data_IF_012721834752
#
_entry.id   IF_012721834752
#
_cell.length_a   1.000
_cell.length_b   1.000
_cell.length_c   1.000
_cell.angle_alpha   90.00
_cell.angle_beta   90.00
_cell.angle_gamma   90.00
#
_symmetry.space_group_name_H-M   'P 1'
#
loop_
_entity.id
_entity.type
_entity.pdbx_description
1 polymer ?
#
# COMPACT_ATOMS: atom_id res chain seq x y z
N UNK A 1 7.66 23.29 -14.74
CA UNK A 1 7.89 22.06 -13.16
C UNK A 1 6.80 22.71 -12.58
N UNK A 2 5.67 22.08 -12.62
CA UNK A 2 4.34 22.79 -11.67
C UNK A 2 5.08 22.92 -10.09
N UNK A 3 4.90 24.10 -8.95
CA UNK A 3 4.84 24.78 -8.37
C UNK A 3 5.32 24.07 -6.68
N UNK A 4 4.33 22.64 -6.84
CA UNK A 4 4.62 21.40 -6.09
C UNK A 4 4.48 20.26 -6.07
N UNK A 5 5.59 19.66 -5.46
CA UNK A 5 6.05 18.16 -5.69
C UNK A 5 4.84 16.96 -5.75
N UNK A 6 3.29 17.33 -5.02
CA UNK A 6 2.50 16.88 -5.09
C UNK A 6 1.57 16.97 -6.20
N UNK A 7 1.72 17.72 -7.08
CA UNK A 7 1.12 17.97 -8.01
C UNK A 7 1.34 16.74 -9.15
N UNK A 8 2.16 16.48 -9.35
CA UNK A 8 2.73 15.37 -10.22
C UNK A 8 2.05 14.21 -10.09
N UNK A 9 1.91 13.95 -8.80
CA UNK A 9 1.18 12.89 -8.67
C UNK A 9 -0.45 12.91 -8.72
N UNK A 10 -0.80 13.63 -8.47
CA UNK A 10 -2.40 14.38 -8.69
C UNK A 10 -2.99 14.36 -10.19
N UNK A 11 -1.76 14.43 -10.99
CA UNK A 11 -1.81 14.57 -12.26
C UNK A 11 -2.21 13.39 -12.77
N UNK A 12 -0.79 12.74 -12.74
CA UNK A 12 -1.15 10.70 -12.69
C UNK A 12 -2.55 10.38 -12.36
N UNK A 13 -2.94 11.02 -11.11
CA UNK A 13 -4.60 10.35 -11.48
C UNK A 13 -5.36 11.03 -11.50
N UNK A 14 -5.57 11.67 -12.31
CA UNK A 14 -6.48 12.23 -13.26
C UNK A 14 -6.33 11.67 -14.56
N UNK A 15 -5.65 11.72 -14.89
CA UNK A 15 -5.13 10.69 -16.36
C UNK A 15 -5.21 9.20 -16.05
N UNK A 16 -6.08 8.37 -15.16
CA UNK A 16 -5.48 7.27 -15.13
C UNK A 16 -6.51 6.41 -16.33
N UNK A 17 -5.93 5.40 -17.02
CA UNK A 17 -6.60 4.79 -18.43
C UNK A 17 -7.76 3.80 -17.83
N UNK A 18 -8.75 3.81 -18.71
CA UNK A 18 -9.98 2.39 -18.16
C UNK A 18 -9.29 1.14 -18.13
N UNK A 19 -9.49 -0.22 -17.60
CA UNK A 19 -9.42 -1.49 -17.68
C UNK A 19 -9.42 -1.77 -19.30
N UNK A 20 -8.43 -2.65 -19.88
CA UNK A 20 -8.38 -2.33 -21.14
C UNK A 20 -10.05 -3.76 -21.33
N UNK A 21 -10.58 -4.11 -20.99
CA UNK A 21 -11.94 -4.77 -21.65
C UNK A 21 -12.07 -5.86 -20.67
N UNK A 22 -13.20 -6.57 -20.87
CA UNK A 22 -13.65 -7.81 -20.14
C UNK A 22 -13.22 -9.14 -21.30
N UNK A 23 -12.89 -9.83 -20.23
CA UNK A 23 -12.03 -11.59 -20.58
C UNK A 23 -13.20 -12.50 -20.51
N UNK A 24 -12.92 -13.88 -21.48
CA UNK A 24 -14.32 -14.22 -21.48
C UNK A 24 -13.76 -15.63 -20.01
N UNK A 25 -14.55 -15.99 -19.52
CA UNK A 25 -13.99 -16.82 -18.27
C UNK A 25 -15.46 -17.87 -18.28
N UNK A 26 -15.01 -19.26 -18.53
CA UNK A 26 -16.01 -20.42 -18.20
C UNK A 26 -16.66 -20.29 -16.81
N UNK A 27 -18.07 -20.49 -17.11
CA UNK A 27 -19.04 -20.73 -16.16
C UNK A 27 -18.97 -21.65 -14.74
N UNK A 28 -18.85 -21.10 -14.02
CA UNK A 28 -19.02 -22.32 -12.71
C UNK A 28 -17.83 -22.62 -11.75
N UNK A 29 -17.03 -21.47 -12.08
CA UNK A 29 -15.58 -21.23 -11.31
C UNK A 29 -15.45 -20.61 -10.12
N UNK A 30 -16.41 -19.90 -9.77
CA UNK A 30 -16.81 -19.41 -8.94
C UNK A 30 -15.93 -18.24 -8.58
N UNK A 31 -15.40 -17.92 -7.13
CA UNK A 31 -14.09 -16.99 -6.91
C UNK A 31 -12.90 -17.35 -7.92
N UNK A 32 -12.89 -18.85 -8.23
CA UNK A 32 -11.43 -18.77 -9.12
C UNK A 32 -12.08 -18.12 -10.39
N UNK A 33 -13.16 -17.88 -11.20
CA UNK A 33 -13.63 -17.36 -12.26
C UNK A 33 -13.26 -15.89 -11.77
N UNK A 34 -13.69 -15.08 -10.47
CA UNK A 34 -13.17 -14.01 -10.66
C UNK A 34 -11.83 -13.49 -10.53
N UNK A 35 -11.01 -14.18 -10.12
CA UNK A 35 -9.83 -14.06 -9.92
C UNK A 35 -9.37 -14.06 -11.36
N UNK A 36 -9.77 -14.92 -12.47
CA UNK A 36 -9.16 -15.05 -13.87
C UNK A 36 -9.58 -13.87 -14.47
N UNK A 37 -11.04 -13.92 -14.33
CA UNK A 37 -11.53 -12.23 -14.66
C UNK A 37 -10.91 -11.30 -14.09
N UNK A 38 -10.18 -10.78 -12.76
CA UNK A 38 -9.26 -9.64 -12.51
C UNK A 38 -8.30 -10.13 -13.48
N UNK A 39 -7.67 -10.53 -13.43
CA UNK A 39 -5.86 -10.62 -14.14
C UNK A 39 -6.07 -10.71 -15.50
N UNK A 40 -6.94 -11.30 -16.29
CA UNK A 40 -7.51 -11.01 -17.86
C UNK A 40 -7.98 -9.58 -18.12
N UNK A 41 -8.87 -9.05 -16.83
CA UNK A 41 -9.92 -8.23 -17.80
C UNK A 41 -8.20 -6.87 -17.63
N UNK A 42 -7.61 -6.88 -16.63
CA UNK A 42 -6.54 -5.92 -16.52
C UNK A 42 -5.19 -6.08 -17.55
N UNK A 43 -4.74 -7.13 -17.47
CA UNK A 43 -3.53 -7.43 -18.62
C UNK A 43 -4.41 -6.99 -19.99
N UNK A 44 -5.59 -7.24 -20.21
CA UNK A 44 -6.09 -7.11 -21.86
C UNK A 44 -5.66 -8.25 -22.46
N UNK A 45 -5.70 -9.61 -21.74
CA UNK A 45 -4.78 -10.85 -22.46
C UNK A 45 -5.89 -11.77 -21.97
N UNK A 46 -5.69 -13.27 -22.46
CA UNK A 46 -6.18 -14.05 -21.82
C UNK A 46 -5.38 -14.91 -20.60
N UNK A 47 -6.13 -15.40 -18.99
CA UNK A 47 -5.69 -15.02 -17.73
C UNK A 47 -4.60 -15.64 -17.66
N UNK A 48 -3.54 -14.81 -17.50
CA UNK A 48 -2.22 -15.66 -17.13
C UNK A 48 -1.19 -14.88 -16.41
N UNK A 49 -0.50 -15.37 -15.26
CA UNK A 49 0.66 -14.93 -14.54
C UNK A 49 1.56 -15.72 -14.53
N UNK A 50 2.80 -15.13 -15.70
CA UNK A 50 4.19 -15.54 -16.31
C UNK A 50 5.42 -14.59 -15.26
N UNK A 51 5.67 -13.22 -14.54
CA UNK A 51 5.98 -12.79 -14.44
C UNK A 51 5.69 -11.74 -13.10
N UNK A 52 5.21 -12.74 -12.63
CA UNK A 52 4.55 -12.25 -10.93
C UNK A 52 5.68 -11.41 -10.27
N UNK A 53 5.46 -9.95 -9.66
CA UNK A 53 6.88 -9.59 -8.70
C UNK A 53 6.34 -9.42 -7.88
N UNK A 54 7.20 -9.89 -6.46
CA UNK A 54 6.73 -9.26 -5.23
C UNK A 54 8.19 -8.13 -4.89
N UNK A 55 6.84 -7.07 -4.32
CA UNK A 55 7.93 -5.87 -4.52
C UNK A 55 7.62 -5.71 -2.82
N UNK A 56 9.10 -5.60 -2.07
CA UNK A 56 9.08 -5.25 -0.06
C UNK A 56 9.70 -4.33 -0.41
N UNK A 57 9.06 -3.45 0.16
CA UNK A 57 9.90 -2.17 0.90
C UNK A 57 9.98 -2.20 2.73
N UNK A 58 11.52 -1.97 2.64
CA UNK A 58 11.89 -1.80 3.97
C UNK A 58 12.38 0.00 4.17
N UNK A 59 11.50 -0.01 5.22
CA UNK A 59 12.15 1.75 5.79
C UNK A 59 12.64 1.23 7.08
N UNK A 60 12.77 2.42 7.93
CA UNK A 60 13.26 2.49 9.39
C UNK A 60 12.15 2.12 10.13
N UNK A 61 12.94 1.83 10.77
CA UNK A 61 11.35 1.30 12.31
C UNK A 61 11.04 2.41 12.81
N UNK A 62 9.91 2.91 12.40
CA UNK A 62 8.79 3.93 12.90
C UNK A 62 8.99 3.51 14.43
N UNK A 63 9.49 3.41 15.27
CA UNK A 63 8.95 3.70 16.77
C UNK A 63 8.92 5.04 17.44
N UNK A 64 7.89 5.71 17.46
CA UNK A 64 7.38 6.41 18.29
C UNK A 64 8.23 6.66 19.39
N UNK A 65 8.75 7.83 19.92
CA UNK A 65 9.60 8.07 21.11
C UNK A 65 9.10 7.46 22.14
N UNK A 66 9.95 6.10 23.10
CA UNK A 66 10.53 6.24 24.25
C UNK A 66 11.07 4.91 24.45
N UNK A 67 12.71 4.67 23.79
CA UNK A 67 13.73 3.75 24.42
C UNK A 67 13.50 2.40 23.84
N UNK A 68 12.19 2.28 23.09
CA UNK A 68 11.83 0.24 22.59
C UNK A 68 12.79 0.70 21.22
N UNK A 69 13.80 0.14 21.35
CA UNK A 69 14.86 -0.27 20.69
C UNK A 69 13.69 -1.33 19.71
N UNK A 70 13.36 -1.04 18.07
CA UNK A 70 12.78 -2.15 17.38
C UNK A 70 13.18 -3.28 17.46
N UNK A 71 12.00 -4.18 17.47
CA UNK A 71 12.39 -5.59 17.51
C UNK A 71 13.00 -5.76 17.05
N UNK A 72 13.48 -5.76 15.29
CA UNK A 72 14.21 -6.23 14.61
C UNK A 72 15.08 -5.22 13.67
N UNK A 73 16.27 -5.35 13.52
CA UNK A 73 16.79 -4.29 12.47
C UNK A 73 16.56 -4.47 11.18
N UNK A 74 16.06 -3.67 10.36
CA UNK A 74 15.55 -3.79 9.50
C UNK A 74 16.50 -4.13 8.21
N UNK A 75 17.81 -3.46 8.25
CA UNK A 75 19.31 -3.94 7.69
C UNK A 75 18.89 -5.51 7.32
N UNK A 76 18.86 -6.27 8.91
CA UNK A 76 18.78 -7.53 9.18
C UNK A 76 17.21 -8.39 8.41
N UNK A 77 16.72 -8.10 8.37
CA UNK A 77 15.76 -8.26 7.46
C UNK A 77 15.86 -8.00 5.67
N UNK A 78 16.48 -7.31 5.31
CA UNK A 78 16.95 -6.91 4.33
C UNK A 78 17.88 -8.33 3.80
N UNK A 79 18.84 -8.15 4.28
CA UNK A 79 19.79 -9.41 4.72
C UNK A 79 19.26 -10.63 4.42
N UNK A 80 18.46 -11.05 5.45
CA UNK A 80 17.71 -12.59 5.38
C UNK A 80 17.23 -12.68 4.14
N UNK A 81 16.29 -11.37 3.31
CA UNK A 81 16.04 -11.66 2.09
C UNK A 81 16.87 -11.85 1.32
N UNK A 82 17.75 -11.05 1.07
CA UNK A 82 18.94 -11.46 0.01
C UNK A 82 19.83 -12.53 0.36
N UNK A 83 19.83 -13.34 1.17
CA UNK A 83 20.31 -14.78 1.43
C UNK A 83 19.08 -15.81 1.14
N UNK A 84 18.10 -15.70 0.79
CA UNK A 84 16.95 -16.52 0.87
C UNK A 84 16.55 -16.94 2.04
N UNK A 85 16.70 -16.53 3.24
CA UNK A 85 16.40 -17.04 4.43
C UNK A 85 14.82 -16.54 4.84
N UNK A 86 14.22 -16.19 4.34
CA UNK A 86 12.81 -15.82 4.54
C UNK A 86 11.47 -16.67 4.32
N UNK A 87 10.48 -16.73 4.80
CA UNK A 87 9.62 -17.74 4.17
C UNK A 87 9.22 -16.87 2.90
N UNK A 88 8.94 -15.82 2.97
CA UNK A 88 8.69 -15.09 1.19
C UNK A 88 9.70 -15.46 0.64
N UNK A 89 10.95 -15.81 0.62
CA UNK A 89 12.14 -15.37 0.08
C UNK A 89 11.95 -17.13 -0.80
N UNK A 90 11.49 -18.27 -0.19
CA UNK A 90 11.26 -20.01 0.07
C UNK A 90 10.02 -19.84 -1.00
N UNK A 91 8.92 -19.12 -0.62
CA UNK A 91 7.51 -19.41 -1.43
C UNK A 91 7.78 -18.41 -2.63
N UNK A 92 8.13 -17.59 -3.02
CA UNK A 92 8.56 -16.76 -3.83
C UNK A 92 9.31 -17.61 -4.94
N UNK A 93 10.46 -18.33 -4.38
CA UNK A 93 11.27 -19.77 -5.22
C UNK A 93 9.80 -20.61 -5.81
N UNK A 94 9.59 -21.07 -4.63
CA UNK A 94 8.21 -22.46 -5.23
C UNK A 94 6.96 -21.79 -5.93
N UNK A 95 6.29 -20.15 -6.18
CA UNK A 95 5.79 -19.91 -6.69
C UNK A 95 6.49 -19.54 -8.00
N UNK A 96 7.62 -19.41 -8.06
CA UNK A 96 8.31 -18.75 -9.42
C UNK A 96 7.79 -16.95 -9.89
N UNK A 97 7.81 -16.41 -8.26
CA UNK A 97 8.17 -14.63 -8.47
C UNK A 97 9.28 -14.63 -7.91
N UNK A 98 9.61 -13.52 -8.91
CA UNK A 98 10.76 -12.02 -8.95
C UNK A 98 10.38 -11.66 -7.37
N UNK A 99 11.14 -11.66 -6.40
CA UNK A 99 11.06 -11.11 -5.43
C UNK A 99 12.04 -9.59 -4.93
N UNK A 100 11.95 -9.44 -4.68
CA UNK A 100 12.36 -7.63 -4.88
C UNK A 100 12.86 -6.85 -3.40
N UNK A 101 13.15 -6.45 -2.75
CA UNK A 101 13.60 -6.13 -1.56
C UNK A 101 14.20 -4.63 -2.05
N UNK A 102 13.25 -3.07 -1.25
CA UNK A 102 13.41 -2.06 -1.88
C UNK A 102 13.99 -1.03 -0.07
N UNK A 103 15.54 -1.09 -0.31
CA UNK A 103 15.70 -0.27 0.92
C UNK A 103 15.29 1.17 0.68
N UNK A 104 14.52 1.82 1.35
CA UNK A 104 13.97 2.88 1.73
C UNK A 104 14.80 4.04 2.99
N UNK A 105 15.97 3.79 2.43
CA UNK A 105 17.21 4.41 3.81
C UNK A 105 17.05 3.80 5.35
N UNK A 106 17.07 2.64 5.50
CA UNK A 106 16.82 1.54 6.43
C UNK A 106 17.82 2.23 7.51
N UNK A 107 18.82 2.79 7.20
CA UNK A 107 20.29 3.14 8.30
C UNK A 107 19.61 4.76 8.73
N UNK A 108 18.72 5.81 8.37
CA UNK A 108 18.21 6.63 8.80
C UNK A 108 17.10 6.60 9.13
N UNK A 109 16.84 6.64 10.69
CA UNK A 109 15.79 6.50 11.71
C UNK A 109 14.84 7.39 11.11
N UNK A 110 13.65 7.20 11.19
CA UNK A 110 12.30 7.76 11.20
C UNK A 110 11.54 8.84 12.12
N UNK A 111 10.95 9.47 11.68
CA UNK A 111 10.40 10.14 12.96
C UNK A 111 9.13 9.74 13.41
N UNK A 112 9.30 10.24 14.86
CA UNK A 112 8.27 10.15 15.56
C UNK A 112 7.07 11.22 15.03
N UNK A 113 6.00 10.26 14.62
CA UNK A 113 4.38 11.17 14.26
C UNK A 113 3.82 11.49 15.29
N UNK A 114 3.94 11.56 16.82
CA UNK A 114 3.24 12.09 17.44
C UNK A 114 3.99 13.84 17.42
N UNK A 115 5.19 13.97 17.24
CA UNK A 115 6.13 15.17 17.74
C UNK A 115 5.99 15.72 16.17
N UNK A 116 6.14 15.17 15.37
CA UNK A 116 6.46 16.08 13.91
C UNK A 116 5.68 15.39 12.57
N UNK A 117 6.18 15.64 11.66
CA UNK A 117 5.43 15.18 10.34
C UNK A 117 6.63 13.83 9.70
N UNK A 118 6.19 12.86 9.38
CA UNK A 118 6.93 11.95 8.79
C UNK A 118 7.79 12.01 7.80
N UNK A 119 7.65 12.75 6.73
CA UNK A 119 8.54 13.20 6.03
C UNK A 119 7.68 14.60 5.53
N UNK A 120 8.70 15.68 4.65
CA UNK A 120 8.39 16.75 4.05
C UNK A 120 7.84 16.02 2.74
N UNK A 121 6.73 16.86 2.31
CA UNK A 121 6.64 16.73 0.71
C UNK A 121 7.23 16.47 0.17
N UNK A 122 8.20 16.98 -0.40
CA UNK A 122 8.92 16.63 -1.68
C UNK A 122 9.88 15.54 -0.93
N UNK A 123 10.00 14.65 0.37
CA UNK A 123 10.61 13.88 0.31
C UNK A 123 9.66 12.31 0.41
N UNK A 124 8.09 12.54 0.54
CA UNK A 124 7.23 11.91 0.30
C UNK A 124 6.52 11.69 -0.90
N UNK A 125 6.62 12.91 -1.68
CA UNK A 125 6.53 12.87 -3.16
C UNK A 125 7.76 12.23 -4.29
N UNK A 126 8.92 12.25 -3.63
CA UNK A 126 10.00 11.24 -4.16
C UNK A 126 10.31 9.48 -3.65
N UNK A 127 9.55 9.48 -2.36
CA UNK A 127 9.51 7.98 -2.04
C UNK A 127 8.75 7.62 -2.86
N UNK A 128 7.64 8.28 -2.48
CA UNK A 128 6.31 7.74 -4.53
C UNK A 128 6.97 7.50 -5.50
N UNK A 129 7.72 8.58 -6.10
CA UNK A 129 8.07 7.86 -7.18
C UNK A 129 9.59 6.62 -7.46
N UNK A 130 10.42 6.68 -6.27
CA UNK A 130 10.79 5.47 -6.07
C UNK A 130 10.15 4.16 -5.72
N UNK A 131 8.81 4.47 -5.45
CA UNK A 131 7.84 3.21 -5.57
C UNK A 131 7.56 3.07 -6.66
N UNK A 132 7.76 2.98 -7.66
CA UNK A 132 7.42 2.99 -8.76
C UNK A 132 8.33 2.45 -9.65
N UNK A 133 9.56 2.24 -9.22
CA UNK A 133 10.88 1.89 -9.64
C UNK A 133 10.25 -0.07 -9.19
N UNK A 134 9.40 -0.66 -8.88
CA UNK A 134 8.72 -1.89 -8.21
C UNK A 134 8.20 -2.28 -10.15
N UNK A 135 8.17 -1.40 -11.18
CA UNK A 135 7.76 -1.96 -12.47
C UNK A 135 8.73 -1.96 -13.26
N UNK A 136 9.55 -1.43 -13.02
CA UNK A 136 10.78 -1.55 -13.86
C UNK A 136 11.05 -3.03 -14.79
N UNK A 137 10.78 -4.01 -13.93
CA UNK A 137 10.87 -5.95 -14.88
C UNK A 137 9.33 -5.79 -15.37
N UNK A 138 8.17 -4.89 -15.62
CA UNK A 138 7.49 -5.16 -16.37
C UNK A 138 6.72 -6.52 -15.73
N UNK A 139 6.37 -6.55 -14.41
CA UNK A 139 5.41 -7.68 -13.91
C UNK A 139 3.85 -7.61 -14.43
N UNK A 140 3.34 -9.10 -14.54
CA UNK A 140 1.86 -8.72 -14.97
C UNK A 140 1.55 -9.69 -13.90
N UNK A 141 1.63 -9.26 -13.05
CA UNK A 141 0.89 -9.25 -11.41
C UNK A 141 2.04 -8.71 -10.37
N UNK A 142 1.58 -7.85 -10.04
CA UNK A 142 2.35 -7.04 -8.69
C UNK A 142 2.05 -7.53 -7.19
N UNK A 143 3.36 -7.94 -6.33
CA UNK A 143 2.37 -8.32 -5.24
C UNK A 143 3.30 -7.19 -4.15
N UNK A 144 2.54 -6.31 -3.23
CA UNK A 144 2.71 -5.07 -2.80
C UNK A 144 3.10 -5.43 -1.23
N UNK A 145 3.85 -4.86 -0.43
CA UNK A 145 4.66 -5.45 1.12
C UNK A 145 5.54 -4.60 2.01
N UNK A 146 5.62 -4.94 3.24
CA UNK A 146 6.78 -4.32 3.75
C UNK A 146 7.81 -5.07 4.31
N UNK A 147 8.79 -4.39 5.30
CA UNK A 147 9.81 -4.69 5.31
C UNK A 147 10.36 -4.35 6.54
N UNK A 148 9.12 -4.27 7.39
CA UNK A 148 9.84 -3.24 8.54
C UNK A 148 8.87 -3.41 9.71
N UNK A 149 9.36 -2.58 11.17
CA UNK A 149 8.59 -2.82 12.23
C UNK A 149 7.48 -1.30 12.22
N UNK A 150 6.65 -1.49 12.86
CA UNK A 150 5.71 0.06 13.07
C UNK A 150 5.23 0.48 12.19
N UNK A 151 5.23 -0.35 11.09
CA UNK A 151 4.14 0.66 9.35
C UNK A 151 2.73 0.44 9.67
N UNK A 152 2.50 -0.82 10.46
CA UNK A 152 1.23 -1.51 10.93
C UNK A 152 0.28 -0.16 11.28
N UNK A 153 1.23 0.81 12.33
CA UNK A 153 1.08 1.25 13.74
C UNK A 153 1.14 2.73 12.93
N UNK A 154 1.62 3.29 11.96
CA UNK A 154 1.54 4.03 10.73
C UNK A 154 0.02 3.91 9.94
N UNK A 155 0.14 2.67 9.34
CA UNK A 155 -0.97 2.60 8.55
C UNK A 155 -2.25 2.54 9.49
N UNK A 156 -2.61 2.30 10.75
CA UNK A 156 -3.64 2.82 11.53
C UNK A 156 -3.85 3.98 11.80
N UNK A 157 -2.88 4.95 12.33
CA UNK A 157 -2.65 6.44 12.18
C UNK A 157 -3.30 7.13 10.83
N UNK A 158 -2.83 6.52 10.01
CA UNK A 158 -3.65 7.24 8.63
C UNK A 158 -4.84 6.79 8.33
N UNK A 159 -5.51 5.58 8.55
CA UNK A 159 -6.62 5.71 8.63
C UNK A 159 -7.46 6.04 9.03
N UNK A 160 -7.72 6.10 10.60
CA UNK A 160 -7.90 6.81 11.37
C UNK A 160 -7.85 8.78 10.82
N UNK A 161 -6.82 9.05 10.83
CA UNK A 161 -6.52 10.57 9.30
C UNK A 161 -7.76 10.37 8.63
N UNK A 162 -7.91 9.63 7.73
CA UNK A 162 -8.62 9.49 6.17
C UNK A 162 -10.67 9.18 7.09
N UNK A 163 -10.34 8.09 8.10
CA UNK A 163 -11.82 7.91 7.78
C UNK A 163 -12.55 8.24 9.76
N UNK A 164 -11.80 8.95 10.37
CA UNK A 164 -12.30 9.41 11.47
C UNK A 164 -12.23 8.11 12.55
N UNK A 165 -13.16 8.67 13.33
CA UNK A 165 -13.83 7.60 14.52
C UNK A 165 -12.51 7.32 15.49
N UNK A 166 -12.94 6.14 16.66
CA UNK A 166 -12.17 5.94 17.55
C UNK A 166 -10.78 4.97 16.74
N UNK A 167 -9.51 5.41 17.57
CA UNK A 167 -8.12 5.15 17.11
C UNK A 167 -8.40 3.62 17.39
N UNK A 168 -9.04 3.00 18.19
CA UNK A 168 -8.87 1.66 18.40
C UNK A 168 -9.35 0.87 17.60
N UNK A 169 -10.26 1.54 17.05
CA UNK A 169 -10.78 0.91 15.54
C UNK A 169 -9.84 0.59 14.54
N UNK A 170 -9.09 0.98 14.71
CA UNK A 170 -7.81 1.42 13.45
C UNK A 170 -6.15 0.99 13.74
N UNK A 171 -6.14 0.75 14.97
CA UNK A 171 -4.74 0.61 15.25
C UNK A 171 -4.71 -0.05 17.11
N UNK A 172 -3.97 -0.93 16.74
CA UNK A 172 -3.01 -1.85 17.71
C UNK A 172 -2.70 -1.19 18.35
N UNK A 173 -2.12 0.00 18.16
CA UNK A 173 -1.53 1.32 19.50
C UNK A 173 -2.59 2.41 19.12
N UNK A 174 -3.38 2.40 19.92
CA UNK A 174 -4.81 3.84 19.54
C UNK A 174 -4.07 4.51 20.39
N UNK A 175 -3.46 5.02 21.20
CA UNK A 175 -2.80 5.75 21.82
C UNK A 175 -1.82 6.85 21.06
N UNK A 176 -0.91 6.21 20.81
CA UNK A 176 -0.43 6.82 19.64
C UNK A 176 -0.93 7.55 18.14
N UNK A 177 -1.94 6.64 17.73
CA UNK A 177 -2.45 7.02 16.49
C UNK A 177 -3.26 7.86 16.50
N UNK A 178 -3.98 7.81 17.85
CA UNK A 178 -5.07 9.13 18.37
C UNK A 178 -4.01 10.51 18.50
N UNK A 179 -2.95 10.37 19.43
CA UNK A 179 -2.41 11.61 19.60
C UNK A 179 -1.62 12.48 18.05
N UNK A 180 -1.03 11.40 16.91
CA UNK A 180 -0.52 11.94 16.07
C UNK A 180 -1.66 12.23 15.18
N UNK A 181 -3.02 11.50 15.28
CA UNK A 181 -3.73 12.65 14.44
C UNK A 181 -4.27 13.75 14.89
N UNK A 182 -4.19 13.95 16.43
CA UNK A 182 -4.52 15.28 17.09
C UNK A 182 -3.76 16.05 16.82
N UNK A 183 -2.63 16.05 16.82
CA UNK A 183 -1.10 16.76 16.16
C UNK A 183 -1.71 17.53 14.71
N UNK A 184 -2.08 16.42 14.14
CA UNK A 184 -2.25 16.84 12.30
C UNK A 184 -3.16 17.77 12.10
N UNK A 185 -4.72 17.22 12.87
CA UNK A 185 -5.70 18.40 12.55
C UNK A 185 -4.67 19.63 13.43
N UNK A 186 -4.25 19.90 14.70
CA UNK A 186 -4.18 21.00 15.27
C UNK A 186 -3.31 21.73 13.86
N UNK A 187 -2.09 21.41 13.28
CA UNK A 187 -1.50 21.81 12.71
C UNK A 187 -2.27 22.44 11.44
N UNK A 188 -3.05 21.61 10.92
CA UNK A 188 -4.30 21.98 9.68
C UNK A 188 -5.03 23.25 10.18
N UNK A 189 -5.88 23.58 11.64
CA UNK A 189 -6.20 23.90 11.98
C UNK A 189 -5.37 25.47 12.20
N UNK A 190 -4.25 25.56 12.47
CA UNK A 190 -3.19 26.41 12.38
C UNK A 190 -2.96 27.17 10.92
N UNK A 191 -3.00 26.67 9.99
CA UNK A 191 -2.76 26.64 8.94
C UNK A 191 -3.85 27.61 8.00
N UNK A 192 -5.27 26.64 8.01
CA UNK A 192 -6.65 27.62 7.59
C UNK A 192 -6.23 29.03 7.54
N UNK A 193 -5.79 29.60 8.52
CA UNK A 193 -5.76 31.43 8.06
C UNK A 193 -4.71 32.01 7.24
N UNK A 194 -3.91 31.30 6.44
CA UNK A 194 -3.02 31.34 5.50
C UNK A 194 -3.53 31.26 3.80
N UNK A 195 -2.75 32.07 3.18
CA UNK A 195 -3.81 31.52 1.81
C UNK A 195 -3.54 30.37 1.59
N UNK A 196 -4.28 29.63 1.54
CA UNK A 196 -4.67 27.77 1.51
C UNK A 196 -4.96 27.68 -0.10
N UNK A 197 -3.76 27.73 -1.28
CA UNK A 197 -3.99 27.01 -2.56
C UNK A 197 -5.14 26.30 -3.57
N UNK A 198 -5.19 27.71 -4.14
CA UNK A 198 -6.09 27.67 -5.17
C UNK A 198 -5.42 25.87 -5.88
N UNK A 199 -6.63 25.01 -5.89
CA UNK A 199 -7.72 24.76 -6.42
C UNK A 199 -8.22 23.24 -6.55
N UNK A 200 -9.84 23.40 -6.79
CA UNK A 200 -11.11 22.89 -6.26
C UNK A 200 -10.48 21.51 -7.35
N UNK A 201 -10.94 20.17 -6.74
CA UNK A 201 -12.61 19.83 -6.96
C UNK A 201 -12.75 18.73 -5.82
N UNK A 202 -13.75 19.02 -5.70
CA UNK A 202 -14.56 17.69 -5.10
C UNK A 202 -14.42 17.43 -3.26
N UNK A 203 -14.63 18.27 -2.23
CA UNK A 203 -15.94 17.90 -1.01
C UNK A 203 -14.81 17.17 0.26
N UNK A 204 -14.18 17.67 0.26
CA UNK A 204 -13.54 17.52 1.93
C UNK A 204 -13.88 18.58 2.55
N UNK A 205 -15.33 19.57 3.38
CA UNK A 205 -15.62 19.87 4.25
C UNK A 205 -14.64 19.72 5.45
N UNK A 206 -13.05 20.43 5.57
CA UNK A 206 -12.56 20.70 6.94
C UNK A 206 -11.50 19.60 7.35
N UNK A 207 -11.16 18.91 6.36
CA UNK A 207 -10.14 17.94 6.71
C UNK A 207 -8.72 17.96 5.88
N UNK A 208 -7.97 17.80 6.69
CA UNK A 208 -6.35 17.26 6.09
C UNK A 208 -6.36 16.76 4.93
N UNK A 209 -5.66 17.09 3.76
CA UNK A 209 -5.64 16.80 2.43
C UNK A 209 -5.15 14.84 2.61
N UNK A 210 -5.63 14.49 1.68
CA UNK A 210 -4.81 12.81 1.82
C UNK A 210 -3.44 12.48 1.28
N UNK A 211 -2.68 13.09 0.88
CA UNK A 211 -1.25 13.10 0.64
C UNK A 211 -0.54 14.00 2.09
N UNK A 212 -0.91 14.88 2.05
CA UNK A 212 -1.02 15.28 3.76
C UNK A 212 -1.20 14.59 4.81
N UNK A 213 -2.23 13.94 4.83
CA UNK A 213 -2.07 12.67 5.85
C UNK A 213 -1.24 11.60 5.46
N UNK A 214 -0.69 11.16 4.77
CA UNK A 214 0.49 10.05 4.09
C UNK A 214 1.95 10.76 4.59
N UNK A 215 1.83 12.15 4.32
CA UNK A 215 3.01 12.75 4.79
C UNK A 215 3.19 12.87 6.50
N UNK A 216 2.77 13.44 7.05
CA UNK A 216 2.72 13.38 8.24
C UNK A 216 1.91 12.46 9.27
N UNK A 217 1.60 11.44 8.85
CA UNK A 217 1.01 10.31 9.65
C UNK A 217 1.81 8.64 9.10
N UNK A 218 1.84 8.74 7.46
CA UNK A 218 2.09 7.46 7.40
C UNK A 218 3.65 7.16 7.40
N UNK A 219 4.43 6.32 6.77
CA UNK A 219 5.99 5.94 6.31
C UNK A 219 6.97 5.74 4.85
N UNK A 220 7.68 5.72 4.70
CA UNK A 220 8.41 5.63 4.00
C UNK A 220 7.92 4.45 3.30
N UNK A 221 7.62 3.37 3.47
CA UNK A 221 6.99 2.06 2.88
C UNK A 221 5.59 2.16 2.27
N UNK A 222 4.48 2.96 2.94
CA UNK A 222 3.23 3.40 2.54
C UNK A 222 3.77 4.40 1.38
N UNK A 223 3.99 5.40 1.60
CA UNK A 223 4.43 6.48 0.37
C UNK A 223 4.90 5.45 -0.68
N UNK A 224 5.72 4.72 -0.71
CA UNK A 224 6.34 3.76 -1.60
C UNK A 224 5.29 2.64 -2.64
N UNK A 225 4.61 2.35 -1.45
CA UNK A 225 3.99 1.32 -1.98
C UNK A 225 2.92 2.20 -2.67
N UNK A 226 2.02 3.37 -2.40
CA UNK A 226 1.55 4.09 -2.68
C UNK A 226 1.69 4.64 -4.68
N UNK A 227 2.81 5.02 -4.64
CA UNK A 227 3.66 5.54 -5.65
C UNK A 227 3.37 3.80 -6.55
N UNK A 228 3.87 2.60 -6.29
CA UNK A 228 3.45 1.34 -6.92
C UNK A 228 2.23 1.06 -7.70
N UNK A 229 1.16 1.43 -6.80
CA UNK A 229 -0.35 1.24 -7.17
C UNK A 229 -0.39 2.54 -8.20
N UNK A 230 -0.32 3.61 -8.18
CA UNK A 230 -0.57 4.48 -9.65
C UNK A 230 0.67 3.82 -10.36
N UNK A 231 1.95 3.48 -10.65
CA UNK A 231 2.51 3.36 -11.54
C UNK A 231 2.13 1.90 -11.95
N UNK A 232 1.29 1.21 -11.39
CA UNK A 232 0.49 -0.47 -11.58
C UNK A 232 -0.30 -0.01 -12.45
N UNK A 233 -1.23 1.10 -11.86
CA UNK A 233 -2.36 1.20 -12.58
C UNK A 233 -2.42 2.34 -14.06
N UNK A 234 -1.35 2.70 -14.31
CA UNK A 234 -1.02 3.16 -15.44
C UNK A 234 -0.56 2.49 -16.38
N UNK A 235 -0.39 1.07 -16.13
CA UNK A 235 0.19 0.33 -16.86
C UNK A 235 -0.65 -0.89 -17.22
N UNK A 236 -1.50 -0.45 -16.14
CA UNK A 236 -2.26 -1.76 -16.47
C UNK A 236 -2.21 -3.01 -15.84
N UNK A 237 -1.26 -2.83 -14.58
CA UNK A 237 -0.98 -4.39 -13.85
C UNK A 237 -1.51 -4.75 -12.39
N UNK A 238 -2.67 -5.37 -13.18
CA UNK A 238 -2.93 -5.96 -11.56
C UNK A 238 -2.04 -6.02 -10.10
N UNK A 239 -2.55 -5.51 -8.78
CA UNK A 239 -2.14 -5.55 -7.76
C UNK A 239 -2.73 -6.66 -6.59
N UNK A 240 -1.72 -7.03 -5.65
CA UNK A 240 -1.86 -7.82 -4.40
C UNK A 240 -1.79 -6.84 -3.58
N UNK A 241 -2.24 -6.15 -2.74
CA UNK A 241 -1.68 -5.80 -1.01
C UNK A 241 -1.52 -6.42 -0.48
N UNK A 242 -0.43 -6.73 0.60
CA UNK A 242 -0.24 -7.47 1.51
C UNK A 242 0.05 -6.87 3.16
N UNK A 243 -0.81 -7.22 3.72
CA UNK A 243 -0.36 -6.25 5.22
C UNK A 243 -1.58 -5.29 5.00
N UNK A 244 -1.07 -4.89 6.29
CA UNK A 244 -2.20 -2.94 6.79
C UNK A 244 -1.34 -2.08 6.12
N UNK A 245 -0.59 -2.10 6.03
CA UNK A 245 0.43 -0.37 5.43
C UNK A 245 0.44 -0.80 3.90
N UNK A 246 0.32 -1.76 3.21
CA UNK A 246 -0.53 -1.65 1.31
C UNK A 246 -2.24 -1.39 1.84
N UNK A 247 -2.88 -1.69 2.34
CA UNK A 247 -4.19 -1.30 2.44
C UNK A 247 -4.02 0.15 2.81
N UNK A 248 -3.71 0.65 3.90
CA UNK A 248 -3.55 2.78 4.44
C UNK A 248 -2.92 2.73 2.87
N UNK A 249 -1.76 2.24 2.39
CA UNK A 249 -1.60 2.97 0.80
C UNK A 249 -2.28 3.08 0.14
N UNK A 250 -3.61 2.14 -0.47
CA UNK A 250 -4.74 2.07 -1.24
C UNK A 250 -5.79 3.19 -0.42
N UNK A 251 -5.48 3.29 0.89
CA UNK A 251 -7.02 3.95 1.32
C UNK A 251 -6.52 5.40 1.05
N UNK A 252 -5.08 6.05 0.71
CA UNK A 252 -4.51 6.98 0.70
C UNK A 252 -5.14 7.81 -0.94
N UNK A 253 -4.84 6.81 -2.01
CA UNK A 253 -5.24 6.82 -3.02
C UNK A 253 -6.74 6.81 -3.25
N UNK A 254 -7.51 6.25 -2.63
CA UNK A 254 -8.75 5.91 -3.09
C UNK A 254 -9.73 7.58 -2.40
N UNK A 255 -8.64 8.23 -1.36
CA UNK A 255 -9.45 9.30 -0.90
C UNK A 255 -9.22 10.36 -1.56
N UNK A 256 -8.19 10.10 -2.83
CA UNK A 256 -7.93 11.02 -3.92
C UNK A 256 -8.64 10.90 -5.31
N UNK A 257 -8.57 9.29 -5.47
CA UNK A 257 -10.04 9.21 -6.66
C UNK A 257 -9.53 7.97 -6.13
N UNK A 258 -11.35 7.38 -6.02
CA UNK A 258 -11.48 5.83 -5.80
C UNK A 258 -11.23 4.67 -7.15
N UNK A 259 -10.94 5.43 -8.54
CA UNK A 259 -10.27 4.97 -9.30
C UNK A 259 -8.76 3.93 -9.55
N UNK A 260 -8.03 4.83 -8.52
CA UNK A 260 -7.04 4.27 -8.54
C UNK A 260 -6.47 2.71 -7.93
N UNK A 261 -7.19 1.82 -7.36
CA UNK A 261 -7.18 0.97 -6.88
C UNK A 261 -7.93 -0.13 -7.36
N UNK A 262 -8.85 0.05 -8.36
CA UNK A 262 -9.83 -1.18 -9.14
C UNK A 262 -8.50 -2.11 -9.89
N UNK A 263 -7.52 -1.71 -9.86
CA UNK A 263 -6.70 -2.87 -10.08
C UNK A 263 -6.18 -3.65 -8.99
N UNK A 264 -6.24 -3.36 -7.97
CA UNK A 264 -5.75 -4.09 -7.00
C UNK A 264 -6.82 -4.84 -6.10
N UNK A 265 -6.26 -5.88 -5.70
CA UNK A 265 -7.09 -7.05 -4.75
C UNK A 265 -6.21 -6.61 -3.01
N UNK A 266 -6.84 -7.20 -2.16
CA UNK A 266 -6.48 -7.37 -0.64
C UNK A 266 -5.75 -9.11 -0.92
N UNK A 267 -4.82 -9.44 -0.92
CA UNK A 267 -4.03 -10.65 -0.72
C UNK A 267 -4.73 -11.57 0.13
N UNK A 268 -4.84 -10.81 1.51
CA UNK A 268 -5.58 -11.42 2.41
C UNK A 268 -5.79 -10.48 3.59
N UNK A 269 -7.01 -10.82 4.44
CA UNK A 269 -7.23 -9.98 5.87
C UNK A 269 -6.40 -9.96 7.05
N UNK A 270 -5.17 -9.06 6.95
CA UNK A 270 -4.36 -9.14 8.31
C UNK A 270 -5.07 -8.99 9.51
N UNK A 271 -4.32 -9.39 10.64
CA UNK A 271 -4.42 -9.70 11.74
C UNK A 271 -4.81 -8.27 12.35
N UNK A 272 -4.81 -7.28 12.00
CA UNK A 272 -5.08 -5.70 12.28
C UNK A 272 -6.25 -5.11 12.89
N UNK A 273 -6.66 -4.52 14.04
CA UNK A 273 -8.23 -3.93 14.26
C UNK A 273 -8.86 -3.61 13.09
N UNK A 274 -7.77 -2.53 12.06
CA UNK A 274 -8.75 -1.41 11.49
C UNK A 274 -8.85 -2.65 9.27
N UNK A 275 -8.47 -3.56 9.69
CA UNK A 275 -8.29 -4.33 8.44
C UNK A 275 -9.34 -4.76 7.42
N UNK A 276 -9.96 -5.38 8.41
CA UNK A 276 -11.32 -6.12 7.72
C UNK A 276 -12.42 -4.88 7.34
N UNK A 277 -12.40 -3.89 8.18
CA UNK A 277 -12.92 -2.68 7.96
C UNK A 277 -12.17 -1.41 6.49
N UNK A 278 -11.14 -1.56 6.72
CA UNK A 278 -10.41 -0.83 5.27
C UNK A 278 -10.44 -1.31 4.10
N UNK A 279 -10.44 -2.98 4.22
CA UNK A 279 -10.49 -3.52 2.90
C UNK A 279 -12.39 -3.78 2.81
N UNK A 280 -13.10 -3.00 3.32
CA UNK A 280 -14.49 -2.98 2.87
C UNK A 280 -14.57 -1.68 2.22
N UNK A 281 -14.22 -1.01 3.13
CA UNK A 281 -14.10 0.75 3.13
C UNK A 281 -13.38 0.86 1.72
N UNK A 282 -12.29 0.48 1.36
CA UNK A 282 -11.92 0.11 -0.45
C UNK A 282 -12.71 -0.60 -1.00
N UNK A 283 -13.69 -1.28 -1.01
CA UNK A 283 -14.70 -1.97 -1.80
C UNK A 283 -13.62 -3.23 -2.68
N UNK A 284 -12.77 -3.96 -1.97
CA UNK A 284 -11.74 -5.08 -2.00
C UNK A 284 -12.31 -6.29 -1.63
N UNK A 285 -11.86 -6.91 -2.20
CA UNK A 285 -12.51 -8.57 -1.78
C UNK A 285 -11.27 -9.34 -1.67
N UNK A 286 -10.40 -9.56 -0.36
CA UNK A 286 -9.92 -10.81 -0.21
C UNK A 286 -9.81 -11.66 -0.83
N UNK A 287 -8.04 -12.19 -1.26
CA UNK A 287 -8.29 -13.52 -2.23
C UNK A 287 -8.49 -14.98 -1.09
N UNK A 288 -7.32 -14.09 0.08
CA UNK A 288 -7.42 -15.46 1.02
C UNK A 288 -7.69 -14.66 2.81
N UNK A 289 -8.50 -16.03 3.50
CA UNK A 289 -8.48 -15.50 4.66
C UNK A 289 -8.20 -16.67 5.56
N UNK A 290 -6.86 -16.90 5.98
CA UNK A 290 -5.78 -17.83 6.58
C UNK A 290 -5.33 -17.12 8.19
N UNK A 291 -5.81 -16.15 8.92
CA UNK A 291 -5.30 -15.45 9.69
C UNK A 291 -3.33 -15.33 9.90
N UNK A 292 -2.95 -14.95 8.42
CA UNK A 292 -1.64 -14.51 8.25
C UNK A 292 -1.37 -12.82 9.41
N UNK A 293 -0.55 -13.48 10.29
CA UNK A 293 0.30 -12.33 11.16
C UNK A 293 1.48 -11.15 10.36
N UNK A 294 1.93 -11.82 9.48
CA UNK A 294 3.04 -11.21 8.61
C UNK A 294 2.99 -10.75 7.47
N UNK A 295 3.47 -9.43 7.96
CA UNK A 295 3.53 -8.50 6.53
C UNK A 295 4.47 -8.37 5.40
N UNK A 296 5.05 -9.74 5.22
CA UNK A 296 6.72 -9.61 4.97
C UNK A 296 6.50 -10.25 3.41
N UNK A 297 5.27 -10.19 2.62
CA UNK A 297 4.82 -10.77 1.25
C UNK A 297 4.39 -12.59 1.79
N UNK A 298 4.51 -12.96 2.37
CA UNK A 298 3.61 -14.37 2.67
C UNK A 298 2.20 -14.75 2.22
N UNK A 299 1.55 -13.06 2.92
CA UNK A 299 0.21 -13.60 2.15
C UNK A 299 -0.47 -13.30 0.68
N UNK A 300 0.50 -12.15 0.20
CA UNK A 300 0.40 -12.45 -1.43
C UNK A 300 1.18 -13.72 -1.89
N UNK A 301 2.13 -13.94 -1.21
CA UNK A 301 2.27 -15.12 -2.17
C UNK A 301 1.95 -16.61 -2.23
N UNK A 302 1.08 -16.86 -0.82
CA UNK A 302 0.48 -17.48 -1.25
C UNK A 302 -1.45 -17.08 -1.86
N UNK A 303 -1.74 -16.22 -2.23
CA UNK A 303 -3.04 -15.44 -2.66
C UNK A 303 -2.26 -15.90 -4.14
N UNK A 304 -1.31 -16.10 -4.75
CA UNK A 304 -0.56 -15.72 -5.72
C UNK A 304 -0.56 -17.28 -6.48
N UNK A 305 -0.30 -18.44 -5.35
CA UNK A 305 -0.47 -19.89 -5.97
C UNK A 305 -2.17 -19.93 -6.44
N UNK A 306 -2.79 -19.03 -5.17
CA UNK A 306 -4.40 -19.47 -6.00
C UNK A 306 -5.26 -19.18 -6.92
N UNK A 307 -4.28 -17.72 -7.37
CA UNK A 307 -4.90 -16.50 -8.66
C UNK A 307 -4.36 -17.65 -9.61
N UNK A 308 -2.63 -18.51 -9.63
CA UNK A 308 -2.09 -19.29 -11.12
C UNK A 308 -3.22 -20.21 -11.01
N UNK A 309 -3.59 -20.98 -10.38
CA UNK A 309 -4.73 -21.95 -10.28
C UNK A 309 -5.87 -21.74 -11.00
N UNK A 310 -6.35 -20.59 -10.49
CA UNK A 310 -7.41 -19.56 -10.97
C UNK A 310 -7.25 -19.42 -12.80
N UNK A 311 -6.13 -18.71 -13.06
CA UNK A 311 -5.35 -18.97 -14.19
C UNK A 311 -5.47 -19.98 -14.99
N UNK A 312 -5.37 -20.92 -14.87
CA UNK A 312 -4.81 -22.56 -15.25
C UNK A 312 -6.38 -23.14 -15.42
N UNK A 313 -7.19 -23.02 -14.35
CA UNK A 313 -8.35 -23.52 -14.35
C UNK A 313 -9.54 -22.46 -15.33
N UNK A 314 -9.06 -21.24 -16.00
CA UNK A 314 -9.83 -20.38 -16.80
C UNK A 314 -9.65 -21.15 -18.06
N UNK A 315 -8.51 -21.14 -18.45
CA UNK A 315 -7.93 -21.64 -20.04
C UNK A 315 -6.78 -20.82 -20.18
#
# INVERSE_FOLDING_TARGET
>A
MTDRPFDDIRRLLSDLPPPPGGVFIPPGLGRLGDLAGWIGGWSGRAPQVRRPVVALYAGPADVFGDGQAPSTNPRARLEAVAAGATAASRMAAATGAGLEAFDLAVDRPGHDIRLRAAMSERECAATMAFGMEALAKQPDLLLLGVLGDGANISAGAVAAGLFGGPAVDWSRDPATAEQAVARLRAEAAQHVHGPTCGHHHHHHDHGPEPLDILRELGGREIAAIAGAIVAARTQGVPVLLDGYAALAAAAVLVALDPRAVEHCRAAHVPAEPGAAKLIATLGLEPVLDLSIEEDDGVGALAALAVIKAACEAAG
#
